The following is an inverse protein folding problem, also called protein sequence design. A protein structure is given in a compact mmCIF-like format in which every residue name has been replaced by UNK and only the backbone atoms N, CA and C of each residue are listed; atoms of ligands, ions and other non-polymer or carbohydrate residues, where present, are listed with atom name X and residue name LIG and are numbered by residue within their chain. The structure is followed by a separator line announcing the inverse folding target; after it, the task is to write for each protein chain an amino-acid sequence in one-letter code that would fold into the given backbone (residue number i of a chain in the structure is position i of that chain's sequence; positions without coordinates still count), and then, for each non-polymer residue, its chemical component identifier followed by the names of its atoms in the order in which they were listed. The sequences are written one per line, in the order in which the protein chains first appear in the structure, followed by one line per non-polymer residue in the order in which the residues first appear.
data_IF_726233338989
#
_entry.id   IF_726233338989
#
_cell.length_a   1.000
_cell.length_b   1.000
_cell.length_c   1.000
_cell.angle_alpha   90.00
_cell.angle_beta   90.00
_cell.angle_gamma   90.00
#
_symmetry.space_group_name_H-M   'P 1'
#
loop_
_entity.id
_entity.type
_entity.pdbx_description
1 polymer ?
#
# COMPACT_ATOMS: atom_id res chain seq x y z
N UNK A 1 15.92 1.51 7.25
CA UNK A 1 15.09 3.24 6.84
C UNK A 1 14.17 3.05 5.42
N UNK A 2 13.54 2.81 5.05
CA UNK A 2 12.71 3.02 4.02
C UNK A 2 11.94 4.09 4.15
N UNK A 3 12.57 5.22 3.34
CA UNK A 3 12.30 6.41 4.12
C UNK A 3 10.75 6.71 3.32
N UNK A 4 10.12 8.23 3.29
CA UNK A 4 9.04 8.42 3.50
C UNK A 4 8.39 8.72 2.51
N UNK A 5 7.13 8.38 2.12
CA UNK A 5 6.55 8.32 1.03
C UNK A 5 5.68 9.36 1.63
N UNK A 6 5.59 10.74 0.57
CA UNK A 6 5.00 12.06 0.92
C UNK A 6 4.09 12.72 -0.10
N UNK A 7 2.99 12.50 0.00
CA UNK A 7 1.71 13.40 -1.09
C UNK A 7 2.28 15.15 -1.05
N UNK A 8 2.86 15.58 -1.58
CA UNK A 8 3.06 17.45 -1.28
C UNK A 8 2.87 17.58 -3.26
N UNK A 9 2.76 18.57 -2.88
CA UNK A 9 2.17 19.34 -4.27
C UNK A 9 1.47 18.56 -5.20
N UNK A 10 0.19 17.63 -4.99
CA UNK A 10 -0.09 16.77 -5.78
C UNK A 10 0.42 16.06 -6.21
N UNK A 11 1.93 15.19 -5.92
CA UNK A 11 2.49 14.22 -6.38
C UNK A 11 3.27 13.67 -5.18
N UNK A 12 3.27 12.28 -5.59
CA UNK A 12 3.72 11.25 -4.60
C UNK A 12 5.60 11.30 -5.03
N UNK A 13 6.20 11.90 -3.53
CA UNK A 13 7.64 11.97 -3.22
C UNK A 13 8.04 11.31 -2.37
N UNK A 14 9.31 10.89 -3.10
CA UNK A 14 10.29 10.29 -1.72
C UNK A 14 11.50 11.11 -1.41
N UNK A 15 11.75 11.27 0.48
CA UNK A 15 12.75 12.38 1.13
C UNK A 15 13.52 11.17 1.38
N UNK A 16 14.97 12.04 0.84
CA UNK A 16 15.99 11.54 1.65
C UNK A 16 16.55 12.44 1.98
N UNK A 17 16.39 13.57 2.84
CA UNK A 17 17.01 14.91 3.39
C UNK A 17 16.51 16.11 1.97
N UNK A 18 16.13 15.23 0.43
CA UNK A 18 15.74 16.04 -0.33
C UNK A 18 14.34 15.51 -0.84
N UNK A 19 13.54 16.65 -0.92
CA UNK A 19 11.96 15.93 -1.70
C UNK A 19 12.76 15.43 -3.42
N UNK A 20 11.95 14.41 -3.57
CA UNK A 20 11.90 14.30 -4.99
C UNK A 20 11.03 13.58 -5.58
N UNK A 21 10.21 13.86 -6.43
CA UNK A 21 8.93 13.22 -7.06
C UNK A 21 9.41 12.12 -7.94
N UNK A 22 8.22 11.05 -7.62
CA UNK A 22 8.99 9.85 -8.67
C UNK A 22 8.01 9.96 -10.22
N UNK A 23 7.10 11.13 -10.25
CA UNK A 23 6.88 11.51 -11.51
C UNK A 23 6.34 13.17 -11.42
N UNK A 24 6.36 13.79 -12.70
CA UNK A 24 5.83 14.79 -13.08
C UNK A 24 4.47 15.19 -13.00
N UNK A 25 3.79 14.33 -13.21
CA UNK A 25 2.79 14.88 -14.20
C UNK A 25 1.34 13.64 -13.66
N UNK A 26 1.18 12.70 -12.28
CA UNK A 26 0.75 12.47 -11.98
C UNK A 26 0.05 13.73 -9.89
N UNK A 27 -1.12 14.34 -10.33
CA UNK A 27 -1.92 14.70 -9.54
C UNK A 27 -2.78 14.14 -8.76
N UNK A 28 -2.37 14.04 -7.45
CA UNK A 28 -2.99 13.70 -6.31
C UNK A 28 -4.02 14.45 -5.73
N UNK A 29 -5.68 14.00 -6.06
CA UNK A 29 -6.93 14.92 -5.09
C UNK A 29 -6.66 15.17 -3.88
N UNK A 30 -7.32 15.55 -3.53
CA UNK A 30 -7.63 15.44 -2.17
C UNK A 30 -9.20 14.74 -1.99
N UNK A 31 -9.46 13.69 -0.58
CA UNK A 31 -10.53 12.96 -0.37
C UNK A 31 -10.72 11.90 -1.55
N UNK A 32 -9.42 11.75 -2.02
CA UNK A 32 -9.43 10.15 -2.95
C UNK A 32 -8.51 9.26 -2.18
N UNK A 33 -9.05 8.14 -2.28
CA UNK A 33 -8.20 6.88 -2.06
C UNK A 33 -7.00 6.50 -3.12
N UNK A 34 -6.35 6.26 -2.85
CA UNK A 34 -5.07 5.49 -4.13
C UNK A 34 -4.21 4.59 -3.24
N UNK A 35 -4.43 3.37 -4.27
CA UNK A 35 -3.50 2.19 -3.91
C UNK A 35 -1.85 2.18 -4.48
N UNK A 36 -1.67 2.27 -3.32
CA UNK A 36 0.30 2.61 -3.31
C UNK A 36 1.08 1.27 -3.16
N UNK A 37 1.96 1.01 -4.24
CA UNK A 37 2.85 0.28 -4.38
C UNK A 37 4.16 0.52 -4.32
N UNK A 38 5.35 0.10 -3.13
CA UNK A 38 6.37 0.28 -3.46
C UNK A 38 7.73 -0.96 -2.96
N UNK A 39 8.05 -1.10 -4.69
CA UNK A 39 8.94 -2.33 -4.77
C UNK A 39 10.32 -1.84 -4.26
N UNK A 40 11.63 -2.81 -3.34
CA UNK A 40 12.62 -2.24 -3.45
C UNK A 40 13.56 -3.36 -4.18
N UNK A 41 13.52 -3.42 -5.21
CA UNK A 41 14.92 -3.69 -5.70
C UNK A 41 15.85 -4.36 -5.06
N UNK A 42 16.64 -4.79 -4.39
CA UNK A 42 18.24 -4.36 -3.04
C UNK A 42 19.13 -5.28 -4.17
N UNK A 43 19.18 -6.36 -5.44
CA UNK A 43 20.17 -6.54 -6.41
C UNK A 43 20.58 -5.41 -7.54
N UNK A 44 19.11 -4.54 -7.81
CA UNK A 44 19.23 -3.27 -9.10
C UNK A 44 19.54 -2.10 -8.06
N UNK A 45 19.59 -2.20 -6.86
CA UNK A 45 19.65 -0.66 -6.05
C UNK A 45 18.98 0.17 -6.29
N UNK A 46 17.62 -0.50 -6.92
CA UNK A 46 16.41 0.61 -7.28
C UNK A 46 15.01 0.87 -6.38
N UNK A 47 14.55 1.60 -6.23
CA UNK A 47 13.13 1.79 -5.78
C UNK A 47 12.34 1.78 -6.97
N UNK A 48 10.97 1.12 -6.93
CA UNK A 48 9.95 1.30 -7.85
C UNK A 48 8.67 1.81 -7.30
N UNK A 49 7.69 2.34 -8.19
CA UNK A 49 6.62 2.86 -7.39
C UNK A 49 5.85 2.64 -8.47
N UNK A 50 4.21 2.41 -7.76
CA UNK A 50 2.87 1.99 -8.48
C UNK A 50 1.44 2.97 -8.01
N UNK A 51 1.17 4.26 -8.72
CA UNK A 51 -0.26 4.26 -8.00
C UNK A 51 -1.26 3.68 -8.90
N UNK A 52 -2.44 3.41 -8.11
CA UNK A 52 -3.53 2.31 -9.01
C UNK A 52 -3.15 1.17 -10.03
N UNK A 53 -2.30 0.79 -9.37
CA UNK A 53 -1.46 -0.09 -10.34
C UNK A 53 -0.48 0.49 -11.98
N UNK A 54 -0.65 1.66 -12.05
CA UNK A 54 -0.31 2.91 -12.59
C UNK A 54 1.49 2.82 -12.51
N UNK A 55 2.56 2.67 -13.14
CA UNK A 55 4.15 2.63 -12.93
C UNK A 55 4.28 4.00 -13.17
N UNK A 56 4.60 4.71 -11.90
CA UNK A 56 5.14 5.99 -11.86
C UNK A 56 6.51 6.24 -11.62
N UNK A 57 7.46 5.40 -11.96
CA UNK A 57 9.13 5.34 -11.78
C UNK A 57 10.01 4.69 -11.06
N UNK A 58 10.85 5.20 -11.25
CA UNK A 58 11.80 4.42 -10.10
C UNK A 58 13.09 5.31 -9.65
N UNK A 59 14.00 4.97 -8.80
CA UNK A 59 14.75 5.79 -8.10
C UNK A 59 16.19 4.61 -8.07
N UNK A 60 17.23 5.27 -7.62
CA UNK A 60 18.21 4.95 -7.04
C UNK A 60 18.03 4.65 -5.78
N UNK A 61 18.02 3.88 -5.08
CA UNK A 61 17.91 3.67 -3.28
C UNK A 61 19.13 4.92 -2.82
N UNK A 62 18.76 5.35 -1.61
CA UNK A 62 19.79 6.51 -0.90
C UNK A 62 20.96 6.03 -0.37
N UNK A 63 21.10 4.95 0.15
CA UNK A 63 21.60 4.39 0.97
C UNK A 63 22.94 3.41 -0.22
N UNK A 64 22.43 3.24 -1.37
CA UNK A 64 23.35 2.95 -2.71
C UNK A 64 23.92 3.80 -3.46
N UNK A 65 25.13 3.13 -4.20
CA UNK A 65 25.68 4.48 -5.42
C UNK A 65 25.28 3.74 -6.57
N UNK A 66 24.23 2.95 -6.73
CA UNK A 66 23.98 1.64 -7.82
C UNK A 66 24.42 0.55 -7.64
N UNK A 67 25.36 0.45 -6.88
CA UNK A 67 25.83 -1.24 -6.27
C UNK A 67 24.54 -1.63 -5.41
N UNK A 68 24.78 -2.88 -5.93
CA UNK A 68 23.59 -4.54 -5.13
C UNK A 68 24.01 -3.92 -3.54
N UNK A 69 22.76 -3.17 -3.41
CA UNK A 69 22.34 -3.44 -1.60
C UNK A 69 22.68 -4.97 -0.82
N UNK A 70 23.87 -4.70 0.24
CA UNK A 70 24.29 -5.90 0.84
C UNK A 70 22.89 -6.75 1.58
N UNK A 71 23.11 -8.25 1.72
CA UNK A 71 22.30 -9.01 2.19
C UNK A 71 21.64 -9.34 3.74
N UNK A 72 22.54 -8.45 4.02
CA UNK A 72 22.95 -7.97 6.22
C UNK A 72 21.84 -6.57 6.00
N UNK A 73 21.57 -6.06 5.38
CA UNK A 73 20.72 -4.47 5.31
C UNK A 73 19.50 -4.78 5.37
N UNK A 74 19.11 -4.73 6.90
CA UNK A 74 17.48 -4.59 7.44
C UNK A 74 16.71 -2.94 7.01
N UNK A 75 15.78 -3.51 6.48
CA UNK A 75 14.50 -1.99 6.84
C UNK A 75 14.37 -1.88 7.98
N UNK A 76 14.00 -1.34 8.56
CA UNK A 76 13.31 -1.22 10.02
C UNK A 76 12.45 -0.76 10.15
N UNK A 77 11.78 0.58 9.78
CA UNK A 77 10.97 1.38 9.59
C UNK A 77 10.92 1.74 8.00
N UNK A 78 9.13 2.14 7.89
CA UNK A 78 8.78 3.32 6.82
C UNK A 78 7.98 4.04 7.40
N UNK A 79 8.24 5.12 6.68
CA UNK A 79 7.55 6.44 7.12
C UNK A 79 6.26 7.21 6.23
N UNK A 80 4.98 7.43 6.99
CA UNK A 80 4.10 7.99 6.05
C UNK A 80 3.96 9.76 6.61
N UNK A 81 4.91 10.41 5.57
CA UNK A 81 5.09 12.15 6.56
C UNK A 81 3.90 13.17 5.56
N UNK A 82 3.62 13.40 6.83
CA UNK A 82 2.73 15.12 6.00
C UNK A 82 3.70 15.79 6.03
N UNK A 83 3.45 17.37 5.37
CA UNK A 83 4.74 18.44 5.17
C UNK A 83 4.42 18.80 6.31
N UNK A 84 5.47 19.32 7.20
CA UNK A 84 6.13 20.10 8.18
C UNK A 84 6.08 21.58 7.73
N UNK A 85 6.16 21.74 6.66
CA UNK A 85 6.23 23.03 6.09
C UNK A 85 4.99 24.12 5.67
N UNK A 86 4.77 24.65 6.29
CA UNK A 86 3.40 25.85 6.99
C UNK A 86 3.86 26.80 6.96
N UNK A 87 3.41 27.75 6.38
CA UNK A 87 3.13 29.22 6.13
C UNK A 87 1.97 29.48 6.87
N UNK A 88 0.84 28.78 6.79
CA UNK A 88 -0.97 28.64 6.71
C UNK A 88 -1.30 28.23 8.02
N UNK A 89 -0.49 27.08 8.56
CA UNK A 89 -0.62 27.18 10.48
C UNK A 89 -1.89 25.75 10.18
N UNK A 90 -2.48 25.06 8.70
CA UNK A 90 -2.77 23.99 9.09
C UNK A 90 -2.56 22.48 9.08
N UNK A 91 -2.26 21.17 9.67
CA UNK A 91 -1.50 20.02 9.61
C UNK A 91 -2.48 19.16 8.51
N UNK A 92 -1.59 18.68 7.96
CA UNK A 92 -2.15 17.42 6.52
C UNK A 92 -2.30 16.51 7.42
N UNK A 93 -3.86 16.26 7.16
CA UNK A 93 -4.86 14.83 7.53
C UNK A 93 -4.56 13.64 6.50
N UNK A 94 -4.05 13.11 6.77
CA UNK A 94 -4.19 11.96 5.71
C UNK A 94 -4.73 10.31 6.56
N UNK A 95 -5.75 9.92 5.28
CA UNK A 95 -5.61 8.37 6.37
C UNK A 95 -4.82 7.33 5.69
N UNK A 96 -4.70 6.42 6.14
CA UNK A 96 -3.74 5.09 5.69
C UNK A 96 -4.64 3.72 5.85
N UNK A 97 -4.81 2.85 5.42
CA UNK A 97 -5.39 1.34 5.47
C UNK A 97 -4.91 0.50 4.71
N UNK A 98 -4.95 -1.10 4.85
CA UNK A 98 -4.67 -1.64 4.21
C UNK A 98 -2.98 -2.04 4.06
N UNK A 99 -2.30 -1.27 5.06
CA UNK A 99 -0.57 -1.39 4.92
C UNK A 99 -0.01 -3.11 4.93
N UNK A 100 0.49 -3.61 4.27
CA UNK A 100 0.84 -4.84 3.70
C UNK A 100 2.74 -4.60 3.36
N UNK A 101 3.61 -5.29 4.52
CA UNK A 101 5.23 -5.25 4.32
C UNK A 101 5.24 -6.92 4.05
N UNK A 102 5.94 -6.65 3.10
CA UNK A 102 6.52 -8.45 2.50
C UNK A 102 7.44 -8.64 1.69
N UNK A 103 8.10 -9.51 1.21
CA UNK A 103 8.77 -10.23 0.39
C UNK A 103 7.90 -9.95 -0.97
N UNK A 104 8.56 -9.31 -1.90
CA UNK A 104 8.04 -9.46 -3.49
C UNK A 104 7.43 -10.64 -3.98
N UNK A 105 6.39 -10.67 -4.60
CA UNK A 105 6.02 -11.44 -5.65
C UNK A 105 5.54 -10.97 -6.05
N UNK A 106 5.77 -11.48 -7.53
CA UNK A 106 5.32 -11.09 -9.07
C UNK A 106 3.58 -11.14 -8.97
N UNK A 107 3.35 -12.07 -8.10
CA UNK A 107 1.81 -11.81 -8.30
C UNK A 107 0.97 -12.25 -7.10
N UNK A 108 0.31 -10.96 -6.91
CA UNK A 108 -0.55 -11.03 -5.52
C UNK A 108 -1.14 -12.13 -4.72
N UNK A 109 -0.74 -12.78 -3.86
CA UNK A 109 -1.57 -13.98 -3.26
C UNK A 109 -2.53 -13.69 -2.74
N UNK A 110 -3.97 -13.97 -3.53
CA UNK A 110 -5.42 -14.10 -3.00
C UNK A 110 -5.52 -14.37 -1.99
N UNK A 111 -6.11 -13.75 -0.92
CA UNK A 111 -6.71 -13.88 0.73
C UNK A 111 -8.18 -14.72 -0.32
N UNK A 112 -7.55 -16.12 0.04
CA UNK A 112 -8.72 -17.39 0.66
C UNK A 112 -9.54 -17.34 1.91
N UNK A 113 -10.12 -16.50 2.53
CA UNK A 113 -10.77 -16.93 3.44
C UNK A 113 -11.11 -18.17 3.87
N UNK A 114 -10.59 -19.41 4.54
CA UNK A 114 -11.66 -20.48 4.96
C UNK A 114 -12.95 -20.12 5.27
N UNK A 115 -13.85 -20.68 4.29
CA UNK A 115 -15.03 -20.51 4.83
C UNK A 115 -15.52 -20.74 5.59
N UNK A 116 -16.69 -20.82 6.83
CA UNK A 116 -16.88 -21.08 8.41
C UNK A 116 -17.00 -22.75 7.90
N UNK A 117 -16.24 -23.15 9.37
CA UNK A 117 -15.79 -24.72 9.11
C UNK A 117 -17.58 -25.08 8.84
N UNK A 118 -17.74 -25.54 8.23
CA UNK A 118 -19.15 -26.32 7.97
C UNK A 118 -19.60 -27.56 9.48
N UNK A 119 -19.87 -26.51 10.41
CA UNK A 119 -20.63 -27.55 11.74
C UNK A 119 -21.86 -28.33 10.78
N UNK A 120 -21.18 -29.86 10.94
CA UNK A 120 -21.71 -30.76 10.36
C UNK A 120 -23.29 -30.84 11.43
N UNK A 121 -24.49 -30.34 10.99
CA UNK A 121 -25.40 -30.46 11.48
C UNK A 121 -25.80 -31.66 11.82
N UNK A 122 -25.52 -32.95 12.42
CA UNK A 122 -26.29 -33.68 12.36
C UNK A 122 -27.68 -33.46 12.70
N UNK A 123 -28.61 -32.90 12.56
CA UNK A 123 -30.09 -32.92 12.59
C UNK A 123 -31.19 -33.73 12.15
N UNK A 124 -31.53 -34.55 12.04
CA UNK A 124 -32.49 -35.19 12.00
C UNK A 124 -34.28 -34.20 11.24
N UNK A 125 -34.44 -34.55 10.03
CA UNK A 125 -35.34 -33.58 9.48
C UNK A 125 -36.57 -33.41 10.10
N UNK A 126 -37.60 -32.16 10.06
CA UNK A 126 -38.58 -32.01 10.51
C UNK A 126 -39.37 -31.02 9.24
N UNK A 127 -40.12 -32.03 8.21
CA UNK A 127 -41.12 -31.49 7.44
C UNK A 127 -42.22 -30.20 7.92
N UNK A 128 -42.26 -28.81 7.79
CA UNK A 128 -42.72 -27.81 7.83
C UNK A 128 -43.87 -28.22 6.53
N UNK A 129 -44.80 -28.72 6.85
CA UNK A 129 -45.99 -28.32 6.36
C UNK A 129 -46.26 -27.18 5.05
N UNK A 130 -47.18 -26.89 4.24
CA UNK A 130 -47.44 -25.63 3.32
C UNK A 130 -48.39 -24.90 3.79
N UNK A 131 -48.74 -23.74 4.40
CA UNK A 131 -49.46 -22.80 4.51
C UNK A 131 -50.37 -22.20 3.40
N UNK A 132 -51.88 -22.83 3.64
CA UNK A 132 -52.87 -22.39 2.88
C UNK A 132 -53.06 -21.17 2.57
N UNK A 133 -53.56 -20.25 1.12
CA UNK A 133 -53.85 -19.00 0.71
C UNK A 133 -54.84 -18.85 1.58
N UNK A 134 -54.63 -17.67 2.17
CA UNK A 134 -56.16 -16.56 2.48
C UNK A 134 -56.60 -15.63 1.68
N UNK A 135 -57.87 -15.95 1.77
CA UNK A 135 -58.99 -14.73 0.98
C UNK A 135 -58.96 -13.19 1.46
#
# INVERSE_FOLDING_TARGET
RIYALHLRNESVQYYDGVHWNFTADLQAETDTWYHVAIIVDTPGATEHAWIDGEYIGNRTLRFADGSPVPNDVVFTDFALIGSSAWSTGEPHHFYVDNVRVRRYVPVEPVLTYAGPAACASSGTAARSAPIPPST
#
